data_IF_566736069011
#
_entry.id   IF_566736069011
#
_cell.length_a   1.000
_cell.length_b   1.000
_cell.length_c   1.000
_cell.angle_alpha   90.00
_cell.angle_beta   90.00
_cell.angle_gamma   90.00
#
_symmetry.space_group_name_H-M   'P 1'
#
loop_
_entity.id
_entity.type
_entity.pdbx_description
1 polymer ?
#
# COMPACT_ATOMS: atom_id res chain seq x y z
N UNK A 1 -3.16 15.60 26.61
CA UNK A 1 -2.79 15.01 25.89
C UNK A 1 -4.30 14.06 25.11
N UNK A 2 -5.26 15.02 24.74
CA UNK A 2 -6.22 14.30 23.99
C UNK A 2 -5.90 13.39 23.21
N UNK A 3 -5.88 12.18 23.34
CA UNK A 3 -5.82 10.91 22.27
C UNK A 3 -7.09 10.99 21.10
N UNK A 4 -7.09 11.84 20.29
CA UNK A 4 -8.13 12.53 19.39
C UNK A 4 -8.43 10.58 18.85
N UNK A 5 -8.98 9.47 19.55
CA UNK A 5 -9.98 8.69 18.49
C UNK A 5 -10.94 9.00 17.34
N UNK A 6 -9.85 8.31 15.92
CA UNK A 6 -10.95 8.55 15.17
C UNK A 6 -10.39 9.16 14.11
N UNK A 7 -9.57 10.11 14.41
CA UNK A 7 -9.03 11.47 13.42
C UNK A 7 -7.64 11.14 12.82
N UNK A 8 -7.43 10.73 11.51
CA UNK A 8 -6.09 10.36 10.62
C UNK A 8 -4.94 12.05 10.84
N UNK A 9 -3.86 11.49 11.87
CA UNK A 9 -2.93 12.41 12.23
C UNK A 9 -2.45 12.59 11.04
N UNK A 10 -2.11 14.37 10.37
CA UNK A 10 -1.65 14.61 9.76
C UNK A 10 -0.96 15.69 9.84
N UNK A 11 0.36 16.22 9.37
CA UNK A 11 1.21 17.27 10.03
C UNK A 11 2.26 17.83 9.07
N UNK A 12 1.96 19.09 8.63
CA UNK A 12 2.68 19.99 7.37
C UNK A 12 3.70 20.35 8.48
N UNK A 13 4.95 20.27 7.45
CA UNK A 13 6.04 20.62 7.66
C UNK A 13 6.74 21.57 6.63
N UNK A 14 7.59 22.63 6.90
CA UNK A 14 8.20 22.96 6.21
C UNK A 14 9.76 22.57 5.91
N UNK A 15 9.98 22.70 4.40
CA UNK A 15 11.55 21.70 4.16
C UNK A 15 12.62 22.65 4.32
N UNK A 16 13.50 22.05 5.13
CA UNK A 16 14.61 22.80 5.72
C UNK A 16 15.04 23.56 4.65
N UNK A 17 15.59 22.93 3.35
CA UNK A 17 16.13 23.57 2.34
C UNK A 17 15.21 24.29 1.28
N UNK A 18 14.29 23.43 1.09
CA UNK A 18 13.82 23.69 -0.03
C UNK A 18 12.38 25.04 0.59
N UNK A 19 11.84 25.03 1.32
CA UNK A 19 10.93 26.13 1.92
C UNK A 19 9.62 25.80 1.68
N UNK A 20 9.43 24.34 0.90
CA UNK A 20 8.50 23.95 0.34
C UNK A 20 7.24 23.29 1.38
N UNK A 21 6.29 23.50 1.82
CA UNK A 21 5.47 22.40 2.56
C UNK A 21 5.23 20.90 2.21
N UNK A 22 5.54 20.34 3.44
CA UNK A 22 5.26 18.70 2.65
C UNK A 22 4.07 18.64 3.58
N UNK A 23 3.34 17.26 3.19
CA UNK A 23 2.45 16.94 4.19
C UNK A 23 2.55 15.55 4.49
N UNK A 24 2.56 15.38 6.08
CA UNK A 24 2.85 13.89 6.62
C UNK A 24 2.14 13.21 7.09
N UNK A 25 1.44 11.93 6.50
CA UNK A 25 0.38 11.42 6.85
C UNK A 25 0.92 10.12 7.55
N UNK A 26 0.78 10.69 9.29
CA UNK A 26 1.82 9.93 10.15
C UNK A 26 1.01 8.54 10.27
N UNK A 27 -0.43 8.62 10.62
CA UNK A 27 -1.36 7.66 10.96
C UNK A 27 -1.33 6.97 9.70
N UNK A 28 -1.54 7.03 8.79
CA UNK A 28 -1.67 5.99 7.36
C UNK A 28 0.07 5.32 7.55
N UNK A 29 1.08 6.18 7.56
CA UNK A 29 2.75 5.82 7.87
C UNK A 29 3.05 4.61 8.83
N UNK A 30 2.13 4.67 10.17
CA UNK A 30 2.39 4.11 11.06
C UNK A 30 1.18 2.61 10.72
N UNK A 31 0.20 2.91 9.87
CA UNK A 31 -0.78 1.21 9.84
C UNK A 31 0.24 0.71 9.09
N UNK A 32 0.60 1.73 7.53
CA UNK A 32 1.73 0.88 6.70
C UNK A 32 2.89 0.24 6.88
N UNK A 33 3.61 0.73 8.12
CA UNK A 33 4.29 0.12 8.82
C UNK A 33 3.99 -1.56 9.69
N UNK A 34 2.69 -1.26 10.20
CA UNK A 34 2.76 -2.33 11.36
C UNK A 34 2.22 -3.53 10.13
N UNK A 35 1.56 -3.45 8.82
CA UNK A 35 1.28 -4.48 7.77
C UNK A 35 2.30 -4.73 6.57
N UNK A 36 3.18 -4.08 7.27
CA UNK A 36 4.31 -4.59 6.52
C UNK A 36 4.49 -3.93 4.77
N UNK A 37 3.66 -3.09 4.36
CA UNK A 37 3.65 -2.52 3.35
C UNK A 37 4.25 -1.03 3.07
N UNK A 38 4.70 -0.25 4.23
CA UNK A 38 5.30 1.10 4.21
C UNK A 38 6.64 0.98 3.32
N UNK A 39 6.81 1.71 2.56
CA UNK A 39 8.00 2.26 1.68
C UNK A 39 8.98 2.15 2.68
N UNK A 40 10.29 1.66 1.90
CA UNK A 40 11.58 1.54 2.98
C UNK A 40 12.47 2.38 2.39
N UNK A 41 13.18 3.49 3.01
CA UNK A 41 14.06 4.39 1.96
C UNK A 41 15.44 3.84 1.03
N UNK A 42 15.68 3.74 0.36
CA UNK A 42 16.48 3.65 -0.42
C UNK A 42 17.82 4.82 0.33
N UNK A 43 18.65 4.07 0.97
CA UNK A 43 20.17 4.66 1.15
C UNK A 43 20.88 4.62 0.16
N UNK A 44 21.51 5.94 0.23
CA UNK A 44 22.33 6.30 -1.05
C UNK A 44 23.99 5.49 -0.51
N UNK A 45 23.67 4.66 -0.16
CA UNK A 45 25.29 4.17 1.02
C UNK A 45 25.64 2.65 -0.27
N UNK A 46 26.42 2.53 -0.26
CA UNK A 46 27.23 1.36 -1.02
C UNK A 46 26.88 -0.06 -0.17
N UNK A 47 26.35 0.23 1.00
CA UNK A 47 26.53 -0.96 2.00
C UNK A 47 25.26 -1.64 1.45
N UNK A 48 25.41 -2.98 1.01
CA UNK A 48 24.26 -4.12 0.49
C UNK A 48 23.81 -4.71 1.57
N UNK A 49 23.44 -3.95 3.20
CA UNK A 49 23.01 -4.26 4.10
C UNK A 49 21.67 -4.96 4.33
N UNK A 50 21.49 -6.20 4.14
CA UNK A 50 20.02 -7.07 3.94
C UNK A 50 18.83 -5.84 4.52
N UNK A 51 18.25 -5.09 4.15
CA UNK A 51 16.86 -4.36 4.81
C UNK A 51 16.08 -5.18 5.29
N UNK A 52 16.22 -5.21 6.78
CA UNK A 52 15.09 -6.12 7.56
C UNK A 52 14.13 -5.27 7.26
N UNK A 53 12.51 -6.63 6.49
CA UNK A 53 11.35 -6.11 6.30
C UNK A 53 10.77 -5.50 7.56
N UNK A 54 10.44 -4.34 7.44
CA UNK A 54 9.37 -3.83 8.75
C UNK A 54 8.00 -4.56 8.73
N UNK A 55 7.29 -4.33 10.02
CA UNK A 55 6.25 -4.79 10.08
C UNK A 55 5.80 -6.21 10.28
N UNK A 56 4.94 -6.92 10.35
CA UNK A 56 4.51 -8.41 11.12
C UNK A 56 4.44 -9.15 9.32
N UNK A 57 5.03 -10.61 9.80
CA UNK A 57 5.47 -11.30 8.94
C UNK A 57 3.29 -11.98 8.38
N UNK A 58 2.93 -12.33 9.49
CA UNK A 58 1.69 -12.48 9.64
C UNK A 58 0.76 -11.98 8.65
N UNK A 59 0.94 -10.56 8.82
CA UNK A 59 -0.38 -9.45 8.32
C UNK A 59 0.62 -9.65 7.11
N UNK A 60 1.48 -9.20 6.37
CA UNK A 60 1.97 -9.34 4.70
C UNK A 60 1.15 -10.85 4.29
N UNK A 61 1.57 -11.84 4.81
CA UNK A 61 1.05 -12.62 4.61
C UNK A 61 -0.82 -12.68 4.14
N UNK A 62 -1.43 -12.75 5.26
CA UNK A 62 -2.82 -12.52 5.24
C UNK A 62 -3.30 -11.58 3.96
N UNK A 63 -2.46 -10.16 4.18
CA UNK A 63 -2.84 -9.22 2.99
C UNK A 63 -3.05 -10.18 1.61
N UNK A 64 -1.79 -10.69 1.52
CA UNK A 64 -1.04 -10.95 -0.29
C UNK A 64 -2.37 -11.96 -0.62
N UNK A 65 -2.50 -12.77 0.93
CA UNK A 65 -3.61 -13.88 0.28
C UNK A 65 -4.85 -13.32 -0.06
N UNK A 66 -5.41 -12.30 1.12
CA UNK A 66 -6.62 -11.75 0.56
C UNK A 66 -6.87 -11.34 -0.77
N UNK A 67 -5.76 -10.72 -1.14
CA UNK A 67 -5.78 -9.77 -2.54
C UNK A 67 -5.49 -10.37 -3.41
N UNK A 68 -4.35 -11.41 -3.74
CA UNK A 68 -3.66 -12.01 -4.85
C UNK A 68 -4.55 -13.48 -5.10
N UNK A 69 -5.30 -14.04 -4.15
CA UNK A 69 -5.67 -15.40 -4.53
C UNK A 69 -6.76 -14.80 -5.21
N UNK A 70 -8.02 -13.95 -4.81
CA UNK A 70 -8.66 -13.32 -5.62
C UNK A 70 -8.59 -12.71 -6.58
N UNK A 71 -8.15 -11.96 -6.64
CA UNK A 71 -7.66 -11.02 -8.32
C UNK A 71 -6.86 -11.90 -9.63
N UNK A 72 -6.46 -12.35 -8.55
CA UNK A 72 -5.12 -13.36 -9.94
C UNK A 72 -5.66 -14.86 -10.53
N UNK A 73 -6.50 -15.36 -9.52
CA UNK A 73 -7.37 -16.20 -9.59
C UNK A 73 -8.29 -16.01 -10.44
N UNK A 74 -8.92 -14.95 -10.73
CA UNK A 74 -10.21 -14.32 -11.09
C UNK A 74 -11.33 -15.33 -10.78
N UNK A 75 -11.38 -15.64 -9.47
CA UNK A 75 -12.68 -16.24 -9.18
C UNK A 75 -14.33 -15.44 -9.50
N UNK A 76 -15.13 -15.85 -9.24
CA UNK A 76 -16.21 -15.11 -9.33
C UNK A 76 -16.38 -14.72 -8.12
N UNK A 77 -16.85 -13.12 -8.16
CA UNK A 77 -17.28 -12.40 -6.85
C UNK A 77 -18.08 -11.39 -6.80
N UNK A 78 -19.41 -10.78 -5.77
CA UNK A 78 -19.79 -9.60 -6.27
C UNK A 78 -19.65 -8.97 -4.59
N UNK A 79 -18.29 -9.33 -4.34
CA UNK A 79 -17.85 -8.51 -3.09
C UNK A 79 -17.27 -7.27 -3.83
N UNK A 80 -17.72 -5.79 -3.40
CA UNK A 80 -17.80 -4.53 -3.99
C UNK A 80 -16.08 -4.13 -3.70
N UNK A 81 -15.37 -4.37 -2.48
CA UNK A 81 -14.14 -4.36 -2.54
C UNK A 81 -13.09 -5.19 -3.08
N UNK A 82 -13.40 -6.72 -3.27
CA UNK A 82 -12.81 -6.91 -4.34
C UNK A 82 -12.78 -6.75 -5.92
N UNK A 83 -13.84 -6.60 -6.16
CA UNK A 83 -14.15 -5.73 -7.84
C UNK A 83 -13.26 -4.13 -7.24
N UNK A 84 -13.33 -3.58 -6.27
CA UNK A 84 -11.96 -2.28 -6.41
C UNK A 84 -10.84 -2.75 -6.39
N UNK A 85 -10.37 -3.73 -5.78
CA UNK A 85 -9.03 -4.43 -5.82
C UNK A 85 -8.72 -4.91 -7.72
N UNK A 86 -9.54 -5.15 -7.88
CA UNK A 86 -9.37 -5.93 -9.75
C UNK A 86 -8.92 -4.74 -10.56
N UNK A 87 -9.85 -3.78 -10.09
CA UNK A 87 -9.64 -2.71 -11.18
C UNK A 87 -8.19 -1.70 -10.80
N UNK A 88 -7.65 -1.83 -9.48
CA UNK A 88 -6.47 -0.61 -9.51
C UNK A 88 -5.59 -2.05 -9.96
N UNK A 89 -5.76 -3.11 -9.97
CA UNK A 89 -4.93 -4.04 -10.27
C UNK A 89 -4.58 -4.36 -11.75
N UNK A 90 -6.12 -4.01 -12.38
CA UNK A 90 -5.73 -3.53 -13.83
C UNK A 90 -4.79 -2.32 -14.23
N UNK A 91 -5.66 -1.31 -13.81
CA UNK A 91 -4.60 -0.20 -13.57
C UNK A 91 -3.06 -0.34 -13.88
N UNK A 92 -2.51 -0.86 -12.38
CA UNK A 92 -0.93 -1.21 -12.28
C UNK A 92 -0.46 -2.29 -13.73
N UNK A 93 -1.21 -3.33 -14.42
CA UNK A 93 -0.67 -3.81 -15.25
C UNK A 93 -0.57 -3.19 -16.87
N UNK A 94 -1.49 -1.99 -16.98
CA UNK A 94 -1.76 -1.52 -17.69
C UNK A 94 -0.60 -0.27 -17.70
N UNK A 95 -0.20 0.13 -16.41
CA UNK A 95 1.07 1.30 -16.25
C UNK A 95 2.11 0.53 -16.41
N UNK A 96 2.48 -1.03 -16.17
CA UNK A 96 3.94 -1.38 -16.46
C UNK A 96 3.75 -2.10 -18.08
N UNK A 97 2.89 -1.49 -18.91
CA UNK A 97 2.90 -2.02 -20.30
C UNK A 97 2.92 -3.50 -20.40
N UNK A 98 1.94 -3.97 -19.37
CA UNK A 98 1.18 -5.61 -19.73
C UNK A 98 0.08 -5.46 -20.60
N UNK A 99 -0.49 -5.06 -21.66
CA UNK A 99 -1.45 -4.67 -22.20
C UNK A 99 -1.10 -5.81 -23.75
N UNK A 100 -1.81 -6.76 -24.06
CA UNK A 100 -2.70 -7.76 -24.83
C UNK A 100 -1.90 -8.11 -25.57
N UNK A 101 -0.34 -8.58 -25.35
CA UNK A 101 0.00 -9.73 -27.01
C UNK A 101 1.80 -10.70 -25.44
N UNK A 102 2.25 -9.77 -24.80
CA UNK A 102 3.30 -10.74 -23.92
C UNK A 102 2.73 -10.72 -22.82
N UNK A 103 3.02 -12.74 -22.73
CA UNK A 103 2.81 -13.19 -20.89
C UNK A 103 3.95 -12.06 -19.91
N UNK A 104 3.03 -11.29 -19.02
CA UNK A 104 4.18 -10.57 -18.06
C UNK A 104 4.99 -11.51 -17.33
N UNK A 105 6.30 -11.64 -17.82
CA UNK A 105 7.51 -12.06 -16.92
C UNK A 105 8.25 -11.26 -16.17
N UNK A 106 8.49 -11.43 -14.99
CA UNK A 106 9.51 -11.38 -13.99
C UNK A 106 9.18 -9.87 -13.44
N UNK A 107 9.94 -8.82 -13.28
CA UNK A 107 10.06 -7.58 -13.24
C UNK A 107 8.14 -6.97 -13.03
N UNK A 108 8.00 -6.75 -14.34
CA UNK A 108 6.81 -6.28 -14.33
C UNK A 108 5.59 -6.78 -13.34
N UNK A 109 5.08 -7.49 -13.49
CA UNK A 109 4.35 -8.61 -12.72
C UNK A 109 4.28 -7.85 -11.14
N UNK A 110 5.94 -8.04 -10.19
CA UNK A 110 6.45 -7.47 -9.21
C UNK A 110 6.18 -6.02 -9.30
N UNK A 111 6.58 -5.18 -10.04
CA UNK A 111 6.10 -3.67 -9.98
C UNK A 111 4.64 -3.46 -9.68
N UNK A 112 3.89 -4.54 -10.71
CA UNK A 112 2.04 -4.46 -10.35
C UNK A 112 1.95 -4.50 -9.20
N UNK A 113 2.15 -6.01 -8.54
CA UNK A 113 1.96 -6.41 -7.29
C UNK A 113 2.12 -5.48 -5.55
N UNK A 114 3.46 -4.86 -6.63
CA UNK A 114 4.35 -3.71 -5.37
C UNK A 114 2.79 -2.55 -4.97
N UNK A 115 2.38 -1.74 -6.90
CA UNK A 115 1.55 -0.85 -6.34
C UNK A 115 0.66 -1.72 -5.76
N UNK A 116 -0.64 -2.44 -6.43
CA UNK A 116 -1.67 -2.60 -6.20
C UNK A 116 -1.93 -2.97 -4.21
N UNK A 117 -0.36 -3.05 -4.11
CA UNK A 117 -0.81 -3.37 -2.55
C UNK A 117 -0.53 -2.30 -1.59
N UNK A 118 -0.03 -1.50 -2.41
CA UNK A 118 -0.14 -0.11 -2.02
C UNK A 118 -0.99 1.03 -2.09
N UNK A 119 -1.99 0.54 -2.87
CA UNK A 119 -2.77 1.19 -2.76
C UNK A 119 -4.16 0.98 -2.06
N UNK A 120 -4.01 -0.95 -1.88
CA UNK A 120 -5.35 -1.10 -1.24
C UNK A 120 -4.68 -0.86 0.06
N UNK A 121 -3.58 -0.68 1.09
CA UNK A 121 -3.18 -0.67 2.20
C UNK A 121 -3.99 0.98 2.48
N UNK A 122 -3.91 1.61 1.40
CA UNK A 122 -4.67 3.42 1.55
C UNK A 122 -5.98 2.64 1.87
N UNK A 123 -6.44 2.22 1.01
CA UNK A 123 -7.96 1.45 1.36
C UNK A 123 -8.50 1.64 2.28
N UNK A 124 -7.92 0.26 2.71
CA UNK A 124 -7.72 -0.28 3.98
C UNK A 124 -7.80 0.92 5.35
N UNK A 125 -6.92 1.60 5.33
CA UNK A 125 -7.01 2.55 6.48
C UNK A 125 -7.46 3.42 5.98
N UNK A 126 -8.17 3.91 5.30
CA UNK A 126 -9.41 4.80 4.85
C UNK A 126 -10.74 4.21 5.38
N UNK A 127 -11.23 2.75 5.15
CA UNK A 127 -12.23 2.06 5.66
C UNK A 127 -11.76 2.24 7.48
N UNK A 128 -10.52 1.82 7.69
CA UNK A 128 -10.72 1.86 9.37
C UNK A 128 -10.63 3.38 10.41
N UNK A 129 -10.63 4.11 9.44
CA UNK A 129 -10.60 5.21 10.39
C UNK A 129 -12.02 5.78 10.14
N UNK A 130 -12.85 5.65 8.84
CA UNK A 130 -14.48 5.77 9.05
C UNK A 130 -14.75 5.31 9.83
N UNK A 131 -15.05 3.32 10.10
CA UNK A 131 -15.41 2.20 11.21
C UNK A 131 -15.10 3.33 12.54
N UNK A 132 -14.16 3.57 12.51
CA UNK A 132 -13.50 4.01 13.69
C UNK A 132 -14.10 5.20 14.01
N UNK A 133 -14.39 6.34 13.22
CA UNK A 133 -14.79 7.73 13.24
C UNK A 133 -16.60 7.44 13.34
N UNK A 134 -17.04 6.43 13.03
CA UNK A 134 -18.46 6.35 13.27
C UNK A 134 -18.75 5.19 14.50
N UNK A 135 -18.17 4.88 14.92
CA UNK A 135 -17.78 4.38 16.52
C UNK A 135 -17.90 5.27 17.35
#
# INVERSE_FOLDING_TARGET
>A
MSLGFGKREVRVRKGRNSDKSTTRHLSLRRFQKAIGVAPVREESGTSLKKRRTGGSSLCRKALWQWMFTQIEVRRKTQNPRILEIRQIYQTALDRYSLSSDERPRGIKIKLARAYTRRKVAILLFEALVKAVAQS
#
